data_IF_837272949392
#
_entry.id   IF_837272949392
#
_cell.length_a   1.000
_cell.length_b   1.000
_cell.length_c   1.000
_cell.angle_alpha   90.00
_cell.angle_beta   90.00
_cell.angle_gamma   90.00
#
_symmetry.space_group_name_H-M   'P 1'
#
loop_
_entity.id
_entity.type
_entity.pdbx_description
1 polymer ?
#
# COMPACT_ATOMS: atom_id res chain seq x y z
N UNK A 1 6.30 -14.15 24.33
CA UNK A 1 6.45 -13.64 22.95
C UNK A 1 5.91 -13.00 22.61
N UNK A 2 7.10 -12.04 21.82
CA UNK A 2 7.03 -10.28 21.19
C UNK A 2 6.87 -10.84 19.41
N UNK A 3 5.85 -9.81 19.22
CA UNK A 3 5.60 -10.03 17.43
C UNK A 3 7.32 -9.31 16.92
N UNK A 4 8.00 -9.83 16.52
CA UNK A 4 9.03 -9.04 15.45
C UNK A 4 8.58 -9.16 14.32
N UNK A 5 7.76 -8.81 13.74
CA UNK A 5 7.32 -8.40 11.96
C UNK A 5 7.52 -7.22 11.95
N UNK A 6 7.94 -6.01 12.49
CA UNK A 6 8.66 -4.97 12.33
C UNK A 6 9.68 -5.04 13.86
N UNK A 7 11.13 -4.79 12.74
CA UNK A 7 12.38 -5.19 14.05
C UNK A 7 12.17 -4.35 14.64
N UNK A 8 11.81 -3.04 14.86
CA UNK A 8 11.72 -1.96 15.56
C UNK A 8 11.39 -2.03 16.86
N UNK A 9 10.13 -2.51 16.43
CA UNK A 9 8.53 -2.38 17.27
C UNK A 9 9.16 -3.57 18.68
N UNK A 10 9.27 -4.63 17.83
CA UNK A 10 10.36 -5.46 18.01
C UNK A 10 11.15 -5.83 19.31
N UNK A 11 12.40 -5.48 19.10
CA UNK A 11 13.35 -4.72 19.55
C UNK A 11 12.77 -4.07 21.34
N UNK A 12 11.86 -2.83 20.28
CA UNK A 12 11.88 -2.39 21.88
C UNK A 12 10.98 -2.49 23.03
N UNK A 13 9.75 -3.62 22.67
CA UNK A 13 9.11 -4.47 23.42
C UNK A 13 10.07 -5.25 24.33
N UNK A 14 10.86 -5.99 23.38
CA UNK A 14 11.58 -6.87 24.05
C UNK A 14 12.65 -6.21 25.26
N UNK A 15 12.99 -4.78 25.00
CA UNK A 15 13.97 -4.03 26.09
C UNK A 15 12.88 -3.42 27.06
N UNK A 16 11.79 -3.53 26.78
CA UNK A 16 10.55 -2.94 27.54
C UNK A 16 10.64 -3.96 28.94
N UNK A 17 10.04 -4.73 28.87
CA UNK A 17 9.76 -6.28 29.14
C UNK A 17 11.04 -6.80 29.99
N UNK A 18 12.64 -6.99 29.52
CA UNK A 18 13.29 -7.28 30.19
C UNK A 18 13.90 -6.26 31.04
N UNK A 19 13.52 -5.04 30.93
CA UNK A 19 13.72 -3.78 32.44
C UNK A 19 12.88 -3.82 33.01
N UNK A 20 11.19 -3.92 32.53
CA UNK A 20 10.49 -4.15 33.73
C UNK A 20 10.24 -5.46 34.55
N UNK A 21 10.67 -6.69 34.08
CA UNK A 21 10.64 -8.12 34.51
C UNK A 21 12.14 -7.85 35.57
N UNK A 22 13.54 -7.37 35.38
CA UNK A 22 14.86 -7.20 35.94
C UNK A 22 14.63 -6.05 37.07
N UNK A 23 13.21 -5.03 36.85
CA UNK A 23 13.38 -4.39 38.02
C UNK A 23 12.58 -5.44 39.13
N UNK A 24 11.59 -5.71 38.51
CA UNK A 24 10.80 -6.31 39.74
C UNK A 24 11.34 -8.11 40.10
N UNK A 25 12.10 -8.43 39.60
CA UNK A 25 13.49 -9.29 40.41
C UNK A 25 14.05 -8.89 41.53
N UNK A 26 14.69 -7.51 41.15
CA UNK A 26 15.86 -6.70 41.66
C UNK A 26 15.45 -6.62 43.44
N UNK A 27 14.09 -6.59 43.25
CA UNK A 27 13.76 -6.59 44.63
C UNK A 27 13.15 -7.43 45.65
N UNK A 28 13.78 -8.80 45.38
CA UNK A 28 13.69 -10.05 45.33
C UNK A 28 14.68 -11.23 44.84
N UNK A 29 16.02 -11.11 46.12
CA UNK A 29 16.74 -12.26 46.50
C UNK A 29 17.65 -13.02 44.88
N UNK A 30 18.61 -12.78 44.60
CA UNK A 30 19.70 -12.58 44.17
C UNK A 30 19.44 -14.23 42.76
N UNK A 31 18.96 -14.01 41.95
CA UNK A 31 18.72 -15.07 41.29
C UNK A 31 18.05 -14.28 40.04
N UNK A 32 18.98 -14.10 39.33
CA UNK A 32 19.07 -12.83 37.80
C UNK A 32 18.26 -13.89 36.72
N UNK A 33 17.01 -13.80 36.62
CA UNK A 33 15.61 -14.40 35.79
C UNK A 33 16.75 -14.41 34.66
N UNK A 34 16.47 -15.47 33.74
CA UNK A 34 16.95 -15.42 32.25
C UNK A 34 15.70 -15.70 31.68
N UNK A 35 15.58 -14.21 31.52
CA UNK A 35 14.24 -13.93 30.54
C UNK A 35 14.56 -14.32 28.80
N UNK A 36 13.98 -14.88 28.60
CA UNK A 36 14.42 -15.34 27.29
C UNK A 36 13.32 -15.14 26.41
N UNK A 37 13.40 -13.72 25.67
CA UNK A 37 12.58 -13.38 24.62
C UNK A 37 12.49 -14.10 23.37
N UNK A 38 10.86 -14.72 23.01
CA UNK A 38 11.08 -15.61 21.95
C UNK A 38 9.94 -14.71 21.27
N UNK A 39 10.59 -14.31 19.91
CA UNK A 39 10.15 -13.92 18.83
C UNK A 39 9.77 -14.64 17.08
N UNK A 40 8.59 -14.20 17.46
CA UNK A 40 7.63 -14.62 16.49
C UNK A 40 7.56 -14.00 15.27
N UNK A 41 7.17 -14.47 14.08
CA UNK A 41 7.31 -14.55 12.70
C UNK A 41 8.51 -13.71 11.80
N UNK A 42 9.23 -13.35 13.05
CA UNK A 42 10.81 -12.90 12.17
C UNK A 42 12.22 -13.16 13.21
N UNK A 43 12.10 -14.29 13.46
CA UNK A 43 13.38 -14.83 14.50
C UNK A 43 14.88 -14.08 14.19
N UNK A 44 15.11 -14.02 13.03
CA UNK A 44 16.23 -12.89 12.55
C UNK A 44 15.97 -11.64 12.46
N UNK A 45 15.10 -11.38 13.37
CA UNK A 45 14.73 -9.76 13.00
C UNK A 45 15.38 -8.39 11.41
N UNK A 46 14.93 -9.62 10.83
CA UNK A 46 15.67 -9.03 9.00
C UNK A 46 14.61 -8.55 8.82
N UNK A 47 15.04 -6.65 8.65
CA UNK A 47 14.31 -5.60 7.95
C UNK A 47 13.37 -5.70 6.69
N UNK A 48 13.98 -6.98 5.86
CA UNK A 48 13.51 -7.06 4.76
C UNK A 48 11.68 -7.64 5.07
N UNK A 49 11.15 -7.99 6.28
CA UNK A 49 10.19 -8.24 6.17
C UNK A 49 9.20 -7.24 6.36
N UNK A 50 9.49 -6.16 7.07
CA UNK A 50 8.94 -5.01 7.12
C UNK A 50 9.02 -4.20 5.96
N UNK A 51 10.07 -4.24 5.08
CA UNK A 51 10.17 -3.19 3.87
C UNK A 51 9.66 -3.74 2.68
N UNK A 52 9.38 -4.96 2.65
CA UNK A 52 9.42 -5.36 1.44
C UNK A 52 7.74 -5.13 1.19
N UNK A 53 6.85 -5.38 2.15
CA UNK A 53 5.36 -5.60 1.92
C UNK A 53 5.11 -3.89 1.57
N UNK A 54 5.58 -3.37 2.59
CA UNK A 54 5.55 -1.40 2.26
C UNK A 54 6.28 -0.72 0.79
N UNK A 55 7.87 -1.48 0.56
CA UNK A 55 7.46 -1.05 -1.00
C UNK A 55 6.93 -1.47 -1.99
N UNK A 56 6.49 -2.82 -1.69
CA UNK A 56 5.49 -3.82 -3.05
C UNK A 56 4.49 -2.87 -3.04
N UNK A 57 3.58 -1.88 -1.90
CA UNK A 57 2.37 -1.25 -1.91
C UNK A 57 2.48 0.29 -2.27
N UNK A 58 3.89 1.01 -2.18
CA UNK A 58 4.33 1.78 -3.28
C UNK A 58 4.41 1.79 -4.49
N UNK A 59 4.94 0.67 -4.33
CA UNK A 59 5.81 0.79 -6.36
C UNK A 59 4.07 0.68 -6.93
N UNK A 60 3.25 -0.37 -6.63
CA UNK A 60 2.47 -0.66 -7.07
C UNK A 60 1.35 0.87 -6.99
N UNK A 61 1.15 1.59 -6.25
CA UNK A 61 0.30 2.58 -6.21
C UNK A 61 1.07 3.74 -6.97
N UNK A 62 2.28 4.25 -7.03
CA UNK A 62 2.78 4.95 -7.56
C UNK A 62 3.06 5.12 -9.01
N UNK A 63 2.76 3.59 -9.79
CA UNK A 63 3.27 3.50 -10.85
C UNK A 63 1.86 3.15 -11.91
N UNK A 64 0.74 2.89 -11.06
CA UNK A 64 -0.42 2.70 -11.44
C UNK A 64 -1.20 4.39 -11.76
N UNK A 65 -0.91 4.76 -10.67
CA UNK A 65 -1.43 6.32 -10.62
C UNK A 65 -0.83 7.19 -11.33
N UNK A 66 0.43 6.80 -11.17
CA UNK A 66 1.59 8.10 -12.29
C UNK A 66 1.44 7.55 -13.79
N UNK A 67 1.46 6.20 -14.22
CA UNK A 67 0.96 6.18 -15.91
C UNK A 67 -0.46 6.17 -15.80
N UNK A 68 -0.99 6.15 -15.25
CA UNK A 68 -3.12 6.51 -15.56
C UNK A 68 -3.03 7.92 -15.61
N UNK A 69 -2.63 8.65 -15.04
CA UNK A 69 -2.76 10.45 -15.28
C UNK A 69 -1.60 10.99 -16.01
N UNK A 70 -0.23 10.26 -16.11
CA UNK A 70 -0.04 10.65 -17.44
C UNK A 70 -0.62 10.32 -19.02
N UNK A 71 -0.70 9.31 -18.82
CA UNK A 71 -1.62 8.81 -20.31
C UNK A 71 -3.07 9.72 -20.30
N UNK A 72 -3.50 9.86 -19.71
CA UNK A 72 -4.82 10.81 -19.99
C UNK A 72 -4.38 12.05 -20.13
N UNK A 73 -3.83 12.68 -19.10
CA UNK A 73 -3.40 14.27 -19.47
C UNK A 73 -2.43 14.75 -20.72
N UNK A 74 -1.51 13.26 -21.45
CA UNK A 74 -1.12 13.87 -22.07
C UNK A 74 -2.62 13.66 -23.94
N UNK A 75 -3.44 12.79 -23.54
CA UNK A 75 -4.31 12.82 -24.50
C UNK A 75 -4.78 14.31 -24.83
N UNK A 76 -5.05 15.20 -23.50
CA UNK A 76 -5.61 16.25 -23.53
C UNK A 76 -4.48 17.53 -23.78
N UNK A 77 -3.13 17.12 -23.64
CA UNK A 77 -1.99 18.10 -24.40
C UNK A 77 -2.24 17.63 -25.94
N UNK A 78 -2.35 16.46 -26.43
CA UNK A 78 -2.25 16.40 -27.85
C UNK A 78 -3.58 16.65 -28.36
N UNK A 79 -4.84 17.43 -27.87
CA UNK A 79 -5.93 18.06 -28.25
C UNK A 79 -7.05 16.26 -28.97
N UNK A 80 -6.13 14.71 -28.84
CA UNK A 80 -6.26 13.76 -29.19
C UNK A 80 -8.28 13.26 -28.20
N UNK A 81 -8.00 13.98 -27.03
CA UNK A 81 -9.35 13.75 -26.20
C UNK A 81 -10.54 14.45 -26.89
N UNK A 82 -10.38 15.50 -27.30
CA UNK A 82 -11.52 16.34 -28.01
C UNK A 82 -11.90 15.35 -29.27
N UNK A 83 -11.48 14.67 -30.10
CA UNK A 83 -11.66 13.79 -31.23
C UNK A 83 -12.45 12.43 -30.64
N UNK A 84 -12.15 12.21 -29.23
CA UNK A 84 -12.75 10.42 -28.71
C UNK A 84 -14.20 11.03 -27.66
N UNK A 85 -14.08 12.46 -27.84
CA UNK A 85 -15.55 12.78 -27.17
C UNK A 85 -16.57 13.16 -27.94
N UNK A 86 -16.17 13.85 -29.51
CA UNK A 86 -17.02 13.71 -30.70
C UNK A 86 -17.46 12.19 -30.98
N UNK A 87 -16.58 11.04 -30.52
CA UNK A 87 -17.18 9.23 -30.76
C UNK A 87 -18.30 9.20 -29.44
N UNK A 88 -19.57 8.28 -30.82
CA UNK A 88 -20.33 7.68 -29.71
C UNK A 88 -20.45 6.38 -28.62
N UNK A 89 -19.04 7.00 -28.64
CA UNK A 89 -18.42 5.69 -27.23
C UNK A 89 -19.12 6.39 -25.89
N UNK A 90 -19.48 5.59 -25.33
CA UNK A 90 -19.55 5.86 -23.43
C UNK A 90 -18.56 6.50 -22.87
N UNK A 91 -18.33 7.09 -22.38
CA UNK A 91 -17.30 7.60 -21.41
C UNK A 91 -16.26 6.69 -20.49
N UNK A 92 -17.23 5.38 -20.10
CA UNK A 92 -16.52 4.36 -19.42
C UNK A 92 -15.85 3.50 -20.05
N UNK A 93 -16.00 3.17 -21.43
CA UNK A 93 -15.18 2.18 -22.28
C UNK A 93 -14.29 2.98 -22.62
N UNK A 94 -14.12 4.16 -22.91
CA UNK A 94 -13.13 5.63 -22.46
C UNK A 94 -11.81 5.10 -21.27
N UNK A 95 -12.29 4.93 -19.96
CA UNK A 95 -11.69 4.66 -19.01
C UNK A 95 -10.96 3.29 -18.90
N UNK A 96 -11.96 2.67 -19.00
CA UNK A 96 -11.30 0.84 -19.16
C UNK A 96 -10.45 0.47 -20.12
N UNK A 97 -10.51 0.93 -21.26
CA UNK A 97 -9.89 1.03 -22.65
C UNK A 97 -8.04 1.26 -21.72
N UNK A 98 -8.29 2.41 -21.32
CA UNK A 98 -7.07 3.31 -20.69
C UNK A 98 -6.49 2.32 -19.42
N UNK A 99 -7.49 2.04 -18.97
CA UNK A 99 -6.85 0.93 -17.46
C UNK A 99 -6.41 -0.15 -17.53
N UNK A 100 -6.76 -1.11 -18.42
CA UNK A 100 -6.64 -2.31 -18.82
C UNK A 100 -5.15 -2.67 -19.40
N UNK A 101 -4.80 -1.90 -19.91
CA UNK A 101 -3.12 -2.00 -20.21
C UNK A 101 -2.23 -1.63 -19.07
N UNK A 102 -2.15 -0.81 -18.33
CA UNK A 102 -1.97 -0.42 -17.11
C UNK A 102 -2.05 -1.25 -15.57
N UNK A 103 -3.32 -1.93 -15.80
CA UNK A 103 -3.39 -2.94 -15.24
C UNK A 103 -2.72 -4.11 -15.16
N UNK A 104 -2.58 -5.06 -16.93
CA UNK A 104 -1.59 -5.70 -16.85
C UNK A 104 -0.32 -5.66 -16.74
N UNK A 105 0.34 -4.20 -17.27
CA UNK A 105 1.93 -3.80 -16.12
C UNK A 105 1.85 -3.66 -14.82
N UNK A 106 0.56 -3.50 -14.03
CA UNK A 106 0.95 -3.85 -13.04
C UNK A 106 0.85 -4.83 -12.15
N UNK A 107 0.15 -5.73 -13.11
CA UNK A 107 0.39 -7.48 -12.63
C UNK A 107 1.82 -8.27 -12.76
N UNK A 108 2.27 -7.38 -13.84
CA UNK A 108 3.57 -7.83 -14.19
C UNK A 108 4.99 -7.53 -12.89
N UNK A 109 4.14 -6.25 -12.72
CA UNK A 109 5.24 -5.49 -11.38
C UNK A 109 4.83 -6.43 -10.48
N UNK A 110 3.99 -7.05 -10.22
CA UNK A 110 3.49 -7.78 -8.93
C UNK A 110 3.91 -8.56 -8.72
N UNK A 111 4.42 -9.77 -9.94
CA UNK A 111 4.70 -10.75 -9.79
C UNK A 111 6.35 -10.33 -10.08
N UNK A 112 6.69 -9.26 -10.89
CA UNK A 112 8.31 -9.27 -10.22
C UNK A 112 8.71 -8.56 -9.08
N UNK A 113 8.23 -8.13 -8.18
CA UNK A 113 8.11 -8.11 -6.94
C UNK A 113 8.30 -9.14 -5.95
N UNK A 114 6.65 -9.98 -6.26
CA UNK A 114 6.98 -11.46 -5.41
C UNK A 114 8.16 -12.25 -5.80
N UNK A 115 8.59 -12.64 -7.40
CA UNK A 115 9.75 -12.58 -7.43
C UNK A 115 11.13 -12.35 -6.87
N UNK A 116 11.33 -11.56 -6.44
CA UNK A 116 12.35 -10.81 -5.97
C UNK A 116 12.63 -10.79 -4.56
N UNK A 117 11.39 -10.63 -3.88
CA UNK A 117 11.12 -10.48 -2.54
C UNK A 117 11.59 -12.04 -1.59
N UNK A 118 10.91 -13.68 -2.71
CA UNK A 118 11.31 -14.70 -2.77
C UNK A 118 12.58 -15.50 -3.15
N UNK A 119 13.34 -14.55 -4.22
CA UNK A 119 14.49 -15.26 -4.61
C UNK A 119 15.54 -14.71 -3.93
N UNK A 120 15.86 -13.12 -4.09
CA UNK A 120 16.82 -12.47 -3.99
C UNK A 120 16.48 -11.71 -2.48
N UNK A 121 15.40 -11.45 -1.89
CA UNK A 121 15.44 -11.16 -0.90
C UNK A 121 15.16 -12.27 0.42
N UNK A 122 14.64 -13.82 0.52
CA UNK A 122 14.35 -14.82 1.12
C UNK A 122 13.33 -14.36 1.99
N UNK A 123 12.17 -13.12 1.39
CA UNK A 123 11.60 -13.00 2.63
C UNK A 123 10.33 -14.16 1.74
N UNK A 124 9.66 -14.79 2.51
CA UNK A 124 8.65 -16.23 2.47
C UNK A 124 7.61 -15.31 2.36
N UNK A 125 6.56 -16.17 1.70
CA UNK A 125 4.97 -16.41 1.31
C UNK A 125 4.27 -17.38 2.54
N UNK A 126 4.24 -16.99 3.71
CA UNK A 126 3.41 -18.07 4.20
C UNK A 126 2.56 -18.31 4.35
N UNK A 127 1.51 -17.32 3.81
CA UNK A 127 0.04 -17.55 3.34
C UNK A 127 -0.54 -17.31 1.60
N UNK A 128 -2.09 -17.63 1.88
CA UNK A 128 -2.17 -17.81 0.69
C UNK A 128 -1.97 -16.86 -0.98
N UNK A 129 -1.45 -17.13 -1.87
CA UNK A 129 -0.99 -15.92 -3.22
C UNK A 129 -2.39 -15.71 -3.14
N UNK A 130 -3.61 -16.04 -3.55
CA UNK A 130 -4.79 -15.85 -3.74
C UNK A 130 -5.46 -14.47 -3.39
N UNK A 131 -4.81 -14.54 -2.16
CA UNK A 131 -5.18 -13.72 -1.26
C UNK A 131 -4.53 -12.54 -1.81
N UNK A 132 -3.14 -12.70 -1.60
CA UNK A 132 -2.22 -11.65 -1.86
C UNK A 132 -2.56 -10.83 -2.80
N UNK A 133 -2.85 -11.85 -4.36
CA UNK A 133 -3.09 -11.20 -5.45
C UNK A 133 -4.31 -10.52 -5.66
N UNK A 134 -5.43 -10.70 -4.93
CA UNK A 134 -6.77 -10.19 -4.63
C UNK A 134 -6.48 -8.65 -3.76
N UNK A 135 -5.96 -8.85 -2.94
CA UNK A 135 -5.46 -7.81 -2.09
C UNK A 135 -4.91 -6.67 -3.07
N UNK A 136 -3.95 -6.77 -3.50
CA UNK A 136 -3.27 -5.94 -4.98
C UNK A 136 -3.83 -5.82 -5.94
N UNK A 137 -4.63 -6.51 -6.49
CA UNK A 137 -5.65 -6.13 -7.36
C UNK A 137 -6.79 -5.16 -7.09
N UNK A 138 -7.10 -4.95 -5.82
CA UNK A 138 -7.78 -4.01 -5.04
C UNK A 138 -6.95 -2.89 -4.93
N UNK A 139 -5.57 -2.79 -4.86
CA UNK A 139 -4.81 -1.34 -4.20
C UNK A 139 -4.68 -1.14 -5.76
N UNK A 140 -4.66 -1.85 -6.87
CA UNK A 140 -4.29 -1.68 -8.08
C UNK A 140 -5.44 -0.57 -8.83
N UNK A 141 -6.31 -1.26 -8.34
CA UNK A 141 -7.96 -0.69 -8.73
C UNK A 141 -8.01 1.02 -7.92
N UNK A 142 -7.63 1.18 -7.07
CA UNK A 142 -7.32 1.93 -6.63
C UNK A 142 -6.72 3.05 -6.35
N UNK A 143 -5.23 2.83 -6.94
CA UNK A 143 -4.19 3.49 -7.60
C UNK A 143 -4.58 3.97 -9.12
N UNK A 144 -5.03 3.16 -9.64
CA UNK A 144 -5.88 3.53 -11.35
C UNK A 144 -6.70 4.82 -11.04
N UNK A 145 -7.69 4.52 -10.39
CA UNK A 145 -8.76 5.74 -10.01
C UNK A 145 -8.30 6.51 -9.26
N UNK A 146 -7.17 6.98 -8.80
CA UNK A 146 -6.74 7.89 -7.99
C UNK A 146 -5.66 8.88 -9.46
N UNK A 147 -5.08 8.11 -10.41
CA UNK A 147 -4.85 8.75 -11.21
C UNK A 147 -5.39 9.29 -12.35
N UNK A 148 -6.68 8.82 -12.52
CA UNK A 148 -7.71 9.39 -13.23
C UNK A 148 -8.36 10.78 -12.66
N UNK A 149 -8.14 10.30 -11.05
CA UNK A 149 -8.84 12.18 -10.78
C UNK A 149 -7.66 13.02 -10.47
N UNK A 150 -6.04 12.65 -10.44
CA UNK A 150 -5.54 13.61 -10.73
C UNK A 150 -5.69 13.85 -12.25
N UNK A 151 -5.68 13.56 -13.29
CA UNK A 151 -5.62 13.51 -14.43
C UNK A 151 -7.25 14.57 -14.71
N UNK A 152 -8.06 14.54 -13.56
CA UNK A 152 -8.70 15.33 -13.94
C UNK A 152 -8.42 17.33 -13.21
N UNK A 153 -7.55 16.86 -12.43
CA UNK A 153 -7.03 18.80 -12.12
C UNK A 153 -6.64 19.56 -12.89
N UNK A 154 -5.54 18.42 -13.16
CA UNK A 154 -3.99 18.94 -13.79
C UNK A 154 -4.32 19.04 -15.26
N UNK A 155 -3.44 20.01 -15.94
CA UNK A 155 -3.45 20.09 -17.39
C UNK A 155 -2.22 19.53 -18.36
N UNK A 156 -1.21 19.51 -17.27
CA UNK A 156 0.37 18.84 -18.18
C UNK A 156 0.84 17.86 -17.71
N UNK A 157 1.28 16.98 -18.92
CA UNK A 157 2.07 15.81 -18.26
C UNK A 157 3.34 15.98 -17.17
N UNK A 158 3.63 17.53 -17.09
CA UNK A 158 4.23 17.49 -15.86
C UNK A 158 3.95 17.18 -14.67
N UNK A 159 2.52 18.70 -14.84
CA UNK A 159 1.99 18.58 -13.77
C UNK A 159 1.83 16.96 -12.90
N UNK A 160 0.96 16.41 -14.15
CA UNK A 160 0.60 14.82 -13.60
C UNK A 160 1.84 14.20 -12.73
N UNK A 161 3.02 14.48 -13.47
CA UNK A 161 4.17 13.32 -12.73
C UNK A 161 4.48 14.05 -11.68
N UNK A 162 4.59 15.21 -11.30
CA UNK A 162 4.60 16.07 -9.89
C UNK A 162 3.18 15.60 -9.15
N UNK A 163 2.57 16.08 -9.32
CA UNK A 163 1.23 15.61 -8.24
C UNK A 163 1.07 13.73 -8.03
N UNK A 164 1.17 12.82 -9.07
CA UNK A 164 1.22 11.95 -8.73
C UNK A 164 2.25 11.37 -8.31
N UNK A 165 3.50 11.44 -8.88
CA UNK A 165 4.95 11.16 -8.36
C UNK A 165 5.29 11.48 -6.86
N UNK A 166 5.48 13.14 -6.10
CA UNK A 166 5.83 13.27 -5.24
C UNK A 166 4.62 13.65 -4.47
N UNK A 167 3.88 14.19 -5.04
CA UNK A 167 2.42 14.01 -3.92
C UNK A 167 1.77 12.90 -3.47
N UNK A 168 1.81 11.57 -3.76
CA UNK A 168 1.40 10.63 -3.23
C UNK A 168 2.69 9.25 -2.86
N UNK A 169 3.50 9.77 -3.12
CA UNK A 169 5.02 9.13 -2.66
C UNK A 169 5.12 10.19 -0.96
N UNK A 170 5.38 10.89 -0.88
CA UNK A 170 5.76 11.69 0.90
C UNK A 170 4.68 10.85 1.70
N UNK A 171 3.31 11.21 1.42
CA UNK A 171 2.26 10.86 2.46
C UNK A 171 2.31 9.70 2.50
N UNK A 172 2.51 8.88 1.28
CA UNK A 172 2.31 6.82 1.32
C UNK A 172 4.05 6.39 2.26
N UNK A 173 5.35 7.42 2.36
CA UNK A 173 6.41 6.43 2.97
C UNK A 173 5.96 6.74 4.60
N UNK A 174 5.65 8.10 4.57
CA UNK A 174 5.51 8.68 6.04
C UNK A 174 4.48 7.82 6.76
N UNK A 175 3.16 8.08 6.22
CA UNK A 175 1.70 7.78 6.91
C UNK A 175 1.22 5.99 6.51
N UNK A 176 1.85 5.08 5.59
CA UNK A 176 1.82 4.34 5.58
C UNK A 176 2.17 3.25 6.66
N UNK A 177 2.52 3.26 7.71
CA UNK A 177 2.85 2.28 8.45
C UNK A 177 4.34 1.51 7.56
N UNK A 178 4.99 2.00 6.48
CA UNK A 178 6.22 1.93 6.10
C UNK A 178 7.81 1.70 7.00
N UNK A 179 7.64 3.12 6.98
CA UNK A 179 9.10 3.84 7.95
C UNK A 179 8.35 3.65 9.31
N UNK A 180 7.83 4.41 9.27
CA UNK A 180 7.54 4.68 11.07
C UNK A 180 6.12 4.05 11.09
N UNK A 181 6.25 3.06 12.26
CA UNK A 181 5.25 2.36 13.08
C UNK A 181 3.88 3.42 13.48
N UNK A 182 2.41 3.18 12.99
CA UNK A 182 1.66 4.21 13.05
C UNK A 182 1.35 4.50 14.40
N UNK A 183 1.72 3.29 15.10
CA UNK A 183 1.43 3.55 16.87
C UNK A 183 2.15 4.33 17.71
N UNK A 184 3.48 4.51 16.98
CA UNK A 184 4.14 5.92 17.20
C UNK A 184 3.77 7.17 16.94
N UNK A 185 2.39 7.31 16.29
CA UNK A 185 2.04 8.88 15.73
C UNK A 185 1.77 9.07 16.73
N UNK A 186 1.53 10.95 16.49
CA UNK A 186 0.55 11.83 16.92
C UNK A 186 -1.18 11.09 16.12
N UNK A 187 -1.85 11.15 17.14
CA UNK A 187 -3.28 11.00 17.05
C UNK A 187 -3.69 11.85 15.89
N UNK A 188 -3.13 12.86 15.12
CA UNK A 188 -3.87 13.64 14.01
C UNK A 188 -3.24 12.97 12.90
N UNK A 189 -2.09 12.37 12.91
CA UNK A 189 -1.47 12.03 11.77
C UNK A 189 -1.81 10.41 11.90
N UNK A 190 -2.43 9.94 12.53
CA UNK A 190 -2.93 8.26 12.87
C UNK A 190 -4.36 8.53 11.43
N UNK A 191 -5.09 9.81 12.32
CA UNK A 191 -6.39 9.95 11.58
C UNK A 191 -6.19 10.41 9.95
N UNK A 192 -5.37 10.90 9.98
CA UNK A 192 -4.95 11.90 7.88
C UNK A 192 -4.64 9.81 7.43
N UNK A 193 -3.39 9.02 7.93
CA UNK A 193 -2.98 7.90 7.66
C UNK A 193 -4.37 6.65 7.17
N UNK A 194 -5.48 6.93 7.95
CA UNK A 194 -6.74 6.03 7.49
C UNK A 194 -7.12 6.51 5.67
N UNK A 195 -7.00 7.79 5.51
CA UNK A 195 -7.20 7.74 4.17
C UNK A 195 -5.86 7.47 2.66
N UNK A 196 -5.41 7.25 3.67
CA UNK A 196 -4.17 6.31 2.53
C UNK A 196 -4.32 4.95 2.10
N UNK A 197 -4.90 4.64 0.84
CA UNK A 197 -5.05 2.90 0.56
C UNK A 197 -3.68 2.08 0.90
N UNK A 198 -2.55 2.52 0.49
CA UNK A 198 -1.31 2.00 1.01
C UNK A 198 -1.17 1.47 2.59
N UNK A 199 -1.85 2.06 3.23
CA UNK A 199 -1.63 2.07 4.93
C UNK A 199 -2.04 0.46 5.12
N UNK A 200 -3.61 0.16 4.61
CA UNK A 200 -4.59 -1.00 4.71
C UNK A 200 -4.25 -2.25 3.69
N UNK A 201 -3.38 -2.29 2.87
CA UNK A 201 -2.66 -2.81 1.66
C UNK A 201 -1.74 -3.42 2.92
N UNK A 202 -0.50 -2.57 3.26
CA UNK A 202 0.76 -2.36 3.71
C UNK A 202 0.52 -3.97 5.24
N UNK A 203 -0.71 -3.06 5.83
CA UNK A 203 -1.45 -4.22 7.10
C UNK A 203 -1.28 -5.21 6.42
N UNK A 204 -2.28 -5.66 5.07
CA UNK A 204 -3.31 -6.44 5.19
C UNK A 204 -2.09 -7.45 4.49
N UNK A 205 -1.02 -7.46 3.13
CA UNK A 205 0.09 -8.07 3.17
C UNK A 205 0.77 -8.81 4.04
N UNK A 206 1.27 -7.80 5.01
CA UNK A 206 2.29 -8.29 6.15
C UNK A 206 1.75 -9.27 6.66
N UNK A 207 0.20 -9.32 7.10
CA UNK A 207 -0.76 -10.44 7.90
C UNK A 207 -0.21 -11.54 6.90
N UNK A 208 -0.55 -11.75 5.62
CA UNK A 208 -0.42 -12.76 4.66
C UNK A 208 0.15 -13.42 4.51
N UNK A 209 1.72 -12.33 3.99
CA UNK A 209 2.91 -12.67 3.46
C UNK A 209 3.92 -13.76 4.70
N UNK A 210 3.96 -12.56 6.14
CA UNK A 210 4.85 -13.21 7.32
C UNK A 210 3.90 -13.52 8.35
N UNK A 211 2.52 -13.42 8.81
CA UNK A 211 1.95 -14.01 9.99
C UNK A 211 1.18 -15.82 9.47
N UNK A 212 1.14 -15.63 7.68
CA UNK A 212 0.27 -16.84 7.20
C UNK A 212 -0.60 -16.89 7.16
N UNK A 213 -1.79 -15.52 7.57
CA UNK A 213 -3.26 -15.45 7.87
C UNK A 213 -3.86 -15.60 6.59
N UNK A 214 -5.28 -16.31 6.36
CA UNK A 214 -5.91 -16.47 5.14
C UNK A 214 -6.93 -15.21 5.23
N UNK A 215 -7.38 -14.89 4.33
CA UNK A 215 -8.75 -14.38 3.73
C UNK A 215 -9.74 -13.86 4.84
N UNK A 216 -9.60 -14.77 5.70
CA UNK A 216 -10.64 -14.48 6.62
C UNK A 216 -10.25 -13.15 7.83
N UNK A 217 -8.37 -13.43 8.31
CA UNK A 217 -7.91 -12.24 8.76
C UNK A 217 -7.82 -11.32 8.24
N UNK A 218 -7.91 -10.86 6.94
CA UNK A 218 -7.41 -9.44 6.08
C UNK A 218 -8.88 -9.36 5.46
N UNK A 219 -10.19 -9.38 5.85
CA UNK A 219 -11.58 -8.98 5.10
C UNK A 219 -11.64 -7.85 5.53
N UNK A 220 -11.43 -7.05 6.50
CA UNK A 220 -11.56 -5.81 6.89
C UNK A 220 -10.99 -4.53 6.06
N UNK A 221 -9.68 -4.99 5.47
CA UNK A 221 -8.23 -4.25 5.11
C UNK A 221 -8.81 -4.35 3.94
N UNK A 222 -9.65 -5.66 3.21
CA UNK A 222 -9.37 -5.98 1.47
C UNK A 222 -11.55 -5.28 1.54
N UNK A 223 -12.29 -5.15 2.50
CA UNK A 223 -13.29 -3.91 2.71
C UNK A 223 -13.16 -2.83 2.71
N UNK A 224 -12.67 -2.43 3.29
CA UNK A 224 -11.55 -0.81 3.24
C UNK A 224 -11.18 -0.40 2.19
N UNK A 225 -10.06 -1.05 1.36
CA UNK A 225 -9.96 -1.14 -0.17
C UNK A 225 -10.75 -0.81 -1.46
N UNK A 226 -11.65 -1.97 -1.10
CA UNK A 226 -12.77 -1.79 -1.81
C UNK A 226 -13.64 -0.87 -2.23
N UNK A 227 -13.56 -0.56 -0.54
CA UNK A 227 -14.69 1.02 -0.51
C UNK A 227 -14.26 1.87 -1.01
N UNK A 228 -12.93 2.25 -0.57
CA UNK A 228 -11.90 3.28 -1.32
C UNK A 228 -12.18 3.35 -2.92
N UNK A 229 -11.71 1.83 -3.54
CA UNK A 229 -12.00 1.63 -5.01
C UNK A 229 -13.38 2.18 -5.65
N UNK A 230 -14.13 2.36 -4.88
CA UNK A 230 -15.25 1.87 -5.43
C UNK A 230 -16.29 3.57 -5.49
N UNK A 231 -15.80 4.46 -4.22
CA UNK A 231 -15.82 5.86 -4.04
C UNK A 231 -14.82 6.85 -4.90
N UNK A 232 -13.42 6.28 -5.24
CA UNK A 232 -12.77 7.00 -6.00
C UNK A 232 -12.98 6.77 -7.83
N UNK A 233 -13.50 5.30 -8.08
CA UNK A 233 -14.25 5.68 -9.03
C UNK A 233 -15.22 6.18 -9.43
N UNK A 234 -16.12 6.25 -8.40
CA UNK A 234 -17.30 6.84 -8.76
C UNK A 234 -17.10 8.34 -8.88
N UNK A 235 -16.11 8.37 -8.00
CA UNK A 235 -15.84 10.57 -7.79
C UNK A 235 -15.05 10.95 -9.11
N UNK A 236 -14.12 9.94 -9.63
CA UNK A 236 -13.84 10.03 -11.17
C UNK A 236 -14.55 10.48 -12.60
N UNK A 237 -15.54 9.52 -12.70
CA UNK A 237 -16.62 9.55 -13.40
C UNK A 237 -17.45 10.35 -13.15
N UNK A 238 -17.98 10.79 -12.46
CA UNK A 238 -18.47 12.27 -11.97
C UNK A 238 -18.05 13.18 -12.23
N UNK A 239 -16.62 13.56 -12.24
CA UNK A 239 -15.71 14.49 -12.41
C UNK A 239 -15.64 14.64 -14.04
N UNK A 240 -15.70 13.23 -14.20
CA UNK A 240 -15.43 13.12 -15.86
C UNK A 240 -16.11 13.54 -16.70
N UNK A 241 -17.32 13.40 -16.27
CA UNK A 241 -18.86 13.96 -16.89
C UNK A 241 -18.84 15.02 -16.99
N UNK A 242 -18.62 15.74 -15.48
CA UNK A 242 -19.02 17.70 -15.31
C UNK A 242 -18.04 18.18 -16.20
N UNK A 243 -17.08 17.39 -17.02
CA UNK A 243 -16.29 18.74 -17.87
C UNK A 243 -16.47 17.99 -18.99
N UNK A 244 -17.52 17.23 -19.37
CA UNK A 244 -17.94 16.88 -20.77
C UNK A 244 -19.37 17.53 -21.56
N UNK A 245 -19.54 18.08 -20.05
CA UNK A 245 -20.58 18.88 -20.40
C UNK A 245 -20.18 20.94 -20.20
#
# INVERSE_FOLDING_TARGET
>A
MVDATDPNTGNMMAGYVQGIVGQALQSGTQSSPIVQTHLLFNPQMKSAYNFVPGVMGLILMLICAMMTSISIVREKETGTMEVLLVSPIRPIFIILAKAVPYLVLSCVNLATILLLSVYVLHVPVEGSLWTLSFLSLLLIAVALSLGLLISCVVQNQVAAMIVSGMGLMMPVMLLSGMIFPIESMPAVLQWISNIIPARWYIQAVKKVMIEGLGMAAVWHEALILSGMAALLIGLSLKKFKERLE
#
